data_IF_449004044821
#
_entry.id   IF_449004044821
#
_cell.length_a   1.000
_cell.length_b   1.000
_cell.length_c   1.000
_cell.angle_alpha   90.00
_cell.angle_beta   90.00
_cell.angle_gamma   90.00
#
_symmetry.space_group_name_H-M   'P 1'
#
loop_
_entity.id
_entity.type
_entity.pdbx_description
1 polymer ?
#
# COMPACT_ATOMS: atom_id res chain seq x y z
N UNK A 1 17.58 -10.03 -0.47
CA UNK A 1 17.35 -10.00 1.12
C UNK A 1 16.41 -8.59 1.43
N UNK A 2 15.69 -9.19 2.04
CA UNK A 2 14.26 -8.72 2.86
C UNK A 2 14.86 -7.34 3.41
N UNK A 3 14.30 -5.50 3.13
CA UNK A 3 14.86 -4.82 3.45
C UNK A 3 13.53 -4.07 4.75
N UNK A 4 13.85 -3.81 5.91
CA UNK A 4 13.13 -2.49 6.49
C UNK A 4 13.53 -1.27 6.27
N UNK A 5 12.88 -0.70 6.85
CA UNK A 5 13.17 0.89 6.88
C UNK A 5 13.42 0.91 8.52
N UNK A 6 14.66 1.50 8.55
CA UNK A 6 15.28 1.55 9.97
C UNK A 6 15.21 3.44 10.62
N UNK A 7 14.44 3.99 9.80
CA UNK A 7 14.08 5.31 10.04
C UNK A 7 12.47 5.69 10.35
N UNK A 8 11.65 6.37 10.54
CA UNK A 8 10.74 7.10 11.14
C UNK A 8 10.05 7.86 9.67
N UNK A 9 10.95 8.71 9.64
CA UNK A 9 10.93 9.77 7.74
C UNK A 9 12.32 9.22 7.20
N UNK A 10 11.74 8.38 5.92
CA UNK A 10 13.06 8.04 5.20
C UNK A 10 12.75 8.20 3.26
N UNK A 11 14.19 8.85 3.23
CA UNK A 11 13.94 8.87 1.84
C UNK A 11 14.77 10.45 2.02
N UNK A 12 14.63 11.16 0.60
CA UNK A 12 13.47 10.89 -0.72
C UNK A 12 13.79 10.13 -1.47
N UNK A 13 12.62 8.99 -1.93
CA UNK A 13 13.07 8.24 -2.54
C UNK A 13 12.18 8.31 -3.93
N UNK A 14 13.12 8.12 -5.34
CA UNK A 14 11.93 7.68 -6.89
C UNK A 14 11.15 6.83 -6.54
N UNK A 15 9.82 7.45 -6.79
CA UNK A 15 8.92 6.63 -6.96
C UNK A 15 8.61 6.41 -8.11
N UNK A 16 8.55 5.33 -8.88
CA UNK A 16 8.06 4.86 -10.45
C UNK A 16 6.38 5.27 -10.42
N UNK A 17 6.07 5.84 -9.13
CA UNK A 17 4.31 5.97 -9.14
C UNK A 17 3.99 7.24 -8.96
N UNK A 18 5.00 7.71 -7.92
CA UNK A 18 4.14 8.71 -7.15
C UNK A 18 5.40 9.91 -7.40
N UNK A 19 6.08 9.81 -8.30
CA UNK A 19 7.41 11.14 -8.50
C UNK A 19 8.65 10.78 -6.65
N UNK A 20 8.95 12.21 -6.69
CA UNK A 20 9.86 12.37 -5.21
C UNK A 20 9.04 12.00 -3.97
N UNK A 21 9.66 10.56 -3.33
CA UNK A 21 8.40 10.49 -2.21
C UNK A 21 9.40 10.45 -0.95
N UNK A 22 8.77 11.25 0.10
CA UNK A 22 9.11 11.07 1.61
C UNK A 22 8.28 9.88 2.00
N UNK A 23 9.00 8.83 2.63
CA UNK A 23 8.23 8.19 3.44
C UNK A 23 8.33 8.09 4.86
N UNK A 24 7.05 7.48 5.06
CA UNK A 24 6.74 7.26 7.06
C UNK A 24 6.46 5.99 6.99
N UNK A 25 7.49 5.77 8.06
CA UNK A 25 7.00 4.08 8.54
C UNK A 25 6.60 4.50 9.92
N UNK A 26 5.36 4.12 10.39
CA UNK A 26 4.66 4.41 11.76
C UNK A 26 5.33 3.25 12.67
N UNK A 27 5.40 1.83 12.31
CA UNK A 27 5.48 0.75 12.51
C UNK A 27 7.01 0.57 13.07
N UNK A 28 7.19 -0.55 13.85
CA UNK A 28 8.90 -0.72 14.84
C UNK A 28 9.80 -0.77 13.40
N UNK A 29 10.90 -0.08 13.67
CA UNK A 29 12.31 0.10 13.10
C UNK A 29 12.64 -1.33 12.66
N UNK A 30 12.68 -1.90 13.77
CA UNK A 30 14.01 -3.49 13.62
C UNK A 30 12.96 -4.84 12.99
N UNK A 31 11.38 -4.55 12.78
CA UNK A 31 11.01 -5.65 12.74
C UNK A 31 9.57 -5.15 12.02
N UNK A 32 8.84 -6.37 11.07
CA UNK A 32 7.59 -5.91 10.68
C UNK A 32 6.25 -6.25 11.53
N UNK A 33 5.63 -5.08 11.19
CA UNK A 33 4.03 -5.72 11.94
C UNK A 33 3.10 -5.00 10.75
N UNK A 34 2.28 -6.49 10.76
CA UNK A 34 1.49 -6.04 9.29
C UNK A 34 0.45 -7.40 9.76
N UNK A 35 -1.03 -6.92 9.53
CA UNK A 35 -2.22 -8.11 9.44
C UNK A 35 -2.14 -9.09 8.54
N UNK A 36 -1.23 -8.83 7.32
CA UNK A 36 -0.92 -9.93 6.33
C UNK A 36 0.24 -9.69 6.36
N UNK A 37 0.89 -11.25 5.62
CA UNK A 37 1.54 -11.94 5.98
C UNK A 37 2.39 -12.37 4.07
N UNK A 38 2.32 -11.24 3.43
CA UNK A 38 2.09 -11.38 1.86
C UNK A 38 3.28 -12.37 1.84
N UNK A 39 3.29 -13.25 0.85
CA UNK A 39 4.43 -14.15 0.28
C UNK A 39 5.16 -13.27 -0.81
N UNK A 40 5.32 -12.39 -1.27
CA UNK A 40 6.22 -11.42 -2.17
C UNK A 40 6.36 -10.13 -1.32
N UNK A 41 6.36 -10.39 0.50
CA UNK A 41 6.75 -8.71 1.08
C UNK A 41 7.95 -8.71 0.80
N UNK A 42 8.35 -7.41 0.70
CA UNK A 42 9.82 -7.15 0.43
C UNK A 42 10.83 -6.69 1.93
N UNK A 43 9.56 -6.90 2.91
CA UNK A 43 9.82 -6.56 4.56
C UNK A 43 10.32 -7.87 5.22
N UNK A 44 9.61 -8.77 4.20
CA UNK A 44 10.19 -10.52 4.68
C UNK A 44 8.59 -10.84 5.94
N UNK A 45 8.67 -12.03 6.25
CA UNK A 45 7.77 -12.31 7.28
C UNK A 45 7.39 -11.41 8.70
N UNK A 46 6.34 -11.85 8.69
CA UNK A 46 6.22 -10.90 10.29
C UNK A 46 7.05 -11.37 11.21
N UNK A 47 7.41 -13.03 11.32
CA UNK A 47 7.88 -13.56 11.92
C UNK A 47 9.33 -13.20 12.56
N UNK A 48 9.81 -12.86 11.19
CA UNK A 48 11.51 -12.43 11.10
C UNK A 48 11.54 -10.85 11.91
N UNK A 49 12.47 -11.32 13.07
CA UNK A 49 13.16 -10.54 13.54
C UNK A 49 11.97 -9.64 14.40
N UNK A 50 10.87 -10.28 15.10
CA UNK A 50 9.87 -10.18 15.80
C UNK A 50 11.00 -9.49 17.69
N UNK A 51 10.54 -8.09 17.45
CA UNK A 51 11.22 -7.27 18.18
C UNK A 51 9.90 -7.24 19.05
N UNK A 52 9.80 -6.61 20.62
CA UNK A 52 9.60 -6.05 21.64
C UNK A 52 8.71 -4.42 21.20
N UNK A 53 9.01 -3.86 19.66
CA UNK A 53 9.26 -2.71 19.79
C UNK A 53 7.67 -2.57 19.36
N UNK A 54 7.21 -1.51 20.06
CA UNK A 54 5.84 -0.96 19.46
C UNK A 54 5.70 0.01 18.37
N UNK A 55 4.66 0.58 18.21
CA UNK A 55 4.20 1.84 17.18
C UNK A 55 4.71 3.08 17.64
N UNK A 56 5.78 3.73 16.46
CA UNK A 56 6.38 4.64 16.82
C UNK A 56 5.11 5.79 17.51
N UNK A 57 5.77 6.56 18.55
CA UNK A 57 4.61 7.68 19.31
C UNK A 57 4.44 8.74 18.32
N UNK A 58 3.42 9.31 18.05
CA UNK A 58 2.61 10.02 17.51
C UNK A 58 3.96 11.31 17.34
N UNK A 59 4.12 11.50 18.82
CA UNK A 59 5.16 12.95 19.09
C UNK A 59 6.56 13.03 18.19
N UNK A 60 6.87 11.91 18.38
CA UNK A 60 8.13 11.58 17.46
C UNK A 60 7.95 11.47 16.36
N UNK A 61 7.22 10.79 15.56
CA UNK A 61 6.43 11.25 14.11
C UNK A 61 6.55 12.26 13.83
N UNK A 62 5.86 12.95 14.55
CA UNK A 62 5.63 14.80 14.00
C UNK A 62 6.73 15.77 14.02
N UNK A 63 7.52 15.20 15.18
CA UNK A 63 9.05 16.07 15.20
C UNK A 63 9.79 15.68 14.17
N UNK A 64 9.78 14.38 14.02
CA UNK A 64 10.77 13.70 12.44
C UNK A 64 10.29 14.36 11.30
N UNK A 65 9.20 14.25 11.28
CA UNK A 65 8.46 14.73 9.72
C UNK A 65 8.89 16.20 9.25
N UNK A 66 8.40 17.08 10.77
CA UNK A 66 8.56 18.24 10.40
C UNK A 66 9.81 18.62 9.97
N UNK A 67 11.08 18.03 11.36
CA UNK A 67 12.42 18.51 11.17
C UNK A 67 12.88 18.45 9.55
N UNK A 68 12.54 17.14 9.32
CA UNK A 68 12.42 16.63 7.55
C UNK A 68 12.32 17.70 6.29
N UNK A 69 11.26 18.15 6.49
CA UNK A 69 10.67 19.00 5.74
C UNK A 69 11.26 19.75 5.67
N UNK A 70 11.24 20.74 7.09
CA UNK A 70 12.25 21.93 7.15
C UNK A 70 13.18 22.03 6.64
N UNK A 71 14.23 20.79 6.68
CA UNK A 71 15.69 20.29 5.82
C UNK A 71 15.52 21.12 4.61
N UNK A 72 14.12 19.74 3.85
CA UNK A 72 13.91 19.97 2.69
C UNK A 72 13.19 21.06 2.17
N UNK A 73 13.07 22.03 3.08
CA UNK A 73 12.66 23.57 2.29
C UNK A 73 13.49 24.04 2.06
N UNK A 74 14.52 24.41 3.27
CA UNK A 74 16.07 24.73 2.75
C UNK A 74 16.64 24.76 1.71
N UNK A 75 17.11 23.38 1.46
CA UNK A 75 17.90 22.68 0.60
C UNK A 75 17.15 22.64 -0.71
N UNK A 76 15.52 23.44 -0.77
CA UNK A 76 15.08 23.88 -2.34
C UNK A 76 14.82 22.50 -2.81
N UNK A 77 14.41 21.40 -2.32
CA UNK A 77 14.43 20.16 -2.46
C UNK A 77 13.10 19.50 -2.05
N UNK A 78 11.71 20.04 -2.08
CA UNK A 78 10.52 19.98 -1.91
C UNK A 78 10.18 18.04 -2.15
N UNK A 79 9.74 17.44 -1.45
CA UNK A 79 8.68 16.28 -2.37
C UNK A 79 7.54 16.71 -2.93
N UNK A 80 7.11 15.63 -4.09
CA UNK A 80 6.09 15.36 -4.61
C UNK A 80 5.19 14.42 -4.02
N UNK A 81 5.39 13.54 -3.02
CA UNK A 81 4.30 13.36 -2.19
C UNK A 81 4.96 12.95 -0.78
N UNK A 82 4.09 12.85 0.54
CA UNK A 82 4.45 12.25 1.57
C UNK A 82 3.68 10.81 1.48
N UNK A 83 4.30 9.71 1.75
CA UNK A 83 3.76 8.23 1.54
C UNK A 83 4.17 7.64 2.97
N UNK A 84 2.66 6.98 3.19
CA UNK A 84 2.73 6.31 4.16
C UNK A 84 2.75 5.01 4.23
N UNK A 85 4.11 4.29 4.28
CA UNK A 85 4.56 3.14 3.88
C UNK A 85 5.36 2.95 4.64
N UNK A 86 5.85 1.38 5.24
CA UNK A 86 7.32 1.11 5.33
C UNK A 86 6.96 -0.71 5.84
N UNK A 87 7.35 -0.94 7.46
CA UNK A 87 7.52 -2.06 7.76
C UNK A 87 6.56 -2.82 8.13
N UNK A 88 5.33 -2.59 7.53
CA UNK A 88 3.88 -3.71 7.52
C UNK A 88 2.60 -2.31 7.02
N UNK A 89 1.28 -2.05 7.94
CA UNK A 89 0.47 -1.95 7.68
C UNK A 89 0.20 -0.47 8.93
N UNK A 90 0.33 0.54 8.01
CA UNK A 90 0.50 2.13 8.69
C UNK A 90 -1.05 1.70 9.15
N UNK A 91 -2.35 1.85 8.92
CA UNK A 91 -3.17 1.70 9.45
C UNK A 91 -3.95 1.19 10.72
N UNK A 92 -2.81 -0.08 11.00
CA UNK A 92 -2.77 -0.56 12.52
C UNK A 92 -2.55 0.27 13.56
N UNK A 93 -1.55 1.90 13.44
CA UNK A 93 -1.36 2.43 14.57
C UNK A 93 -2.16 2.80 14.96
N UNK A 94 -2.64 2.78 16.42
CA UNK A 94 -3.63 3.34 17.39
C UNK A 94 -4.29 5.07 17.00
N UNK A 95 -3.05 6.23 16.68
CA UNK A 95 -3.59 7.03 16.71
C UNK A 95 -2.87 7.87 15.30
N UNK A 96 -3.84 6.88 14.01
CA UNK A 96 -3.39 7.41 12.88
C UNK A 96 -4.25 8.29 11.98
N UNK A 97 -5.52 8.35 12.66
CA UNK A 97 -6.79 9.74 12.45
C UNK A 97 -5.43 10.88 12.96
N UNK A 98 -4.70 11.19 13.78
CA UNK A 98 -4.14 11.95 14.54
C UNK A 98 -2.85 12.53 13.80
N UNK A 99 -1.92 11.58 13.13
CA UNK A 99 -0.98 11.04 12.52
C UNK A 99 -1.11 12.21 11.18
N UNK A 100 -2.18 11.71 10.44
CA UNK A 100 -3.13 12.30 9.46
C UNK A 100 -3.05 13.76 9.44
N UNK A 101 -3.57 14.19 10.72
CA UNK A 101 -3.96 15.63 10.78
C UNK A 101 -2.84 16.19 11.16
N UNK A 102 -1.95 16.15 11.74
CA UNK A 102 -0.53 17.09 11.68
C UNK A 102 0.13 16.96 10.53
N UNK A 103 -0.22 15.77 10.18
CA UNK A 103 0.86 15.67 8.40
C UNK A 103 0.00 16.71 7.62
N UNK A 104 -1.07 16.88 7.72
CA UNK A 104 -1.59 17.83 6.52
C UNK A 104 -1.13 19.30 6.72
N UNK A 105 -1.11 19.52 8.26
CA UNK A 105 -0.79 20.81 8.53
C UNK A 105 0.71 20.97 8.71
N UNK A 106 1.38 19.92 8.49
CA UNK A 106 2.95 20.27 8.14
C UNK A 106 3.09 20.19 6.67
N UNK A 107 2.67 19.59 6.09
CA UNK A 107 2.44 19.46 4.53
C UNK A 107 1.82 20.88 3.76
N UNK A 108 1.21 21.79 4.29
CA UNK A 108 -0.03 22.75 4.08
C UNK A 108 1.19 23.75 4.66
N UNK A 109 2.25 23.51 5.43
CA UNK A 109 3.08 24.47 5.99
C UNK A 109 4.42 24.23 5.09
N UNK A 110 4.67 23.54 4.74
CA UNK A 110 6.20 23.46 4.37
C UNK A 110 6.36 22.91 2.97
N UNK A 111 5.40 21.71 2.76
CA UNK A 111 5.34 21.70 1.16
C UNK A 111 3.83 21.52 0.50
N UNK A 112 3.09 22.47 0.43
CA UNK A 112 1.95 22.79 0.16
C UNK A 112 1.35 21.84 -1.45
N UNK A 113 1.97 21.80 -2.43
CA UNK A 113 2.00 21.25 -3.49
C UNK A 113 2.07 19.48 -3.37
N UNK A 114 2.96 19.32 -2.40
CA UNK A 114 3.22 17.60 -2.07
C UNK A 114 1.66 17.02 -2.00
N UNK A 115 1.15 15.50 -2.28
CA UNK A 115 0.39 15.21 -2.36
C UNK A 115 0.71 13.97 -0.61
N UNK A 116 -0.16 13.86 -0.20
CA UNK A 116 -0.38 12.68 0.99
C UNK A 116 -0.69 11.45 0.32
N UNK A 117 -0.05 10.51 0.28
CA UNK A 117 -0.37 9.05 0.07
C UNK A 117 -0.52 8.29 1.26
N UNK A 118 -1.08 6.97 0.91
CA UNK A 118 -1.20 5.92 1.90
C UNK A 118 -1.66 4.56 1.54
N UNK A 119 -0.78 4.08 1.51
CA UNK A 119 -0.69 2.50 1.18
C UNK A 119 -0.90 1.29 2.21
N UNK A 120 -2.18 0.91 1.70
CA UNK A 120 -2.99 -0.06 2.85
C UNK A 120 -3.77 -1.24 2.19
N UNK A 121 -3.41 -2.36 3.02
CA UNK A 121 -3.82 -3.65 2.47
C UNK A 121 -5.86 -3.51 3.12
N UNK A 122 -5.99 -2.44 3.32
CA UNK A 122 -7.58 -2.79 3.63
C UNK A 122 -8.10 -3.18 5.01
N UNK A 123 -7.54 -3.69 5.58
CA UNK A 123 -7.91 -4.68 6.77
C UNK A 123 -8.45 -4.30 8.01
N UNK A 124 -8.11 -2.46 7.94
CA UNK A 124 -8.72 -1.72 9.00
C UNK A 124 -9.17 -1.19 8.88
N UNK A 125 -10.52 -1.36 7.76
CA UNK A 125 -11.44 -0.44 7.25
C UNK A 125 -12.75 -0.18 7.80
N UNK A 126 -12.83 -1.64 9.26
CA UNK A 126 -13.89 -1.22 10.06
C UNK A 126 -13.72 -0.37 11.48
N UNK A 127 -12.54 0.56 11.09
CA UNK A 127 -12.36 1.48 12.15
C UNK A 127 -12.68 2.83 11.61
N UNK A 128 -13.38 3.13 12.44
CA UNK A 128 -14.36 4.52 11.72
C UNK A 128 -12.97 5.84 11.65
N UNK A 129 -12.39 5.76 12.20
CA UNK A 129 -10.97 6.75 12.82
C UNK A 129 -10.27 6.38 11.07
N UNK A 130 -10.14 5.10 11.25
CA UNK A 130 -9.01 4.69 9.90
C UNK A 130 -9.71 5.28 8.59
N UNK A 131 -11.45 5.32 8.36
CA UNK A 131 -11.62 5.55 7.21
C UNK A 131 -11.98 7.31 7.32
N UNK A 132 -12.22 7.73 8.47
CA UNK A 132 -11.88 8.94 8.43
C UNK A 132 -10.59 9.78 8.10
N UNK A 133 -9.92 9.21 8.21
CA UNK A 133 -7.95 9.78 8.02
C UNK A 133 -8.08 9.35 6.04
N UNK A 134 -8.54 8.40 5.86
CA UNK A 134 -8.00 8.06 4.06
C UNK A 134 -9.23 8.49 3.79
N UNK A 135 -10.05 9.43 4.16
CA UNK A 135 -11.17 10.45 2.92
C UNK A 135 -10.69 11.34 3.17
N UNK A 136 -9.22 12.27 3.55
CA UNK A 136 -8.89 13.63 3.73
C UNK A 136 -7.13 13.19 3.13
N UNK A 137 -6.93 12.48 2.79
CA UNK A 137 -5.70 12.23 2.07
C UNK A 137 -5.75 11.90 0.53
N UNK A 138 -4.68 12.43 -0.21
CA UNK A 138 -4.33 12.95 -1.48
C UNK A 138 -4.84 11.53 -2.34
N UNK A 139 -4.01 10.60 -2.07
CA UNK A 139 -3.87 9.29 -2.61
C UNK A 139 -4.21 7.89 -1.52
N UNK A 140 -5.66 7.39 -1.60
CA UNK A 140 -6.36 6.70 -0.29
C UNK A 140 -5.76 5.02 -1.41
N UNK A 141 -4.65 4.67 -1.32
CA UNK A 141 -4.06 3.79 -2.04
C UNK A 141 -4.60 1.98 -1.11
N UNK A 142 -5.78 1.48 -1.48
CA UNK A 142 -5.85 0.52 -1.21
C UNK A 142 -5.39 -0.97 -1.79
N UNK A 143 -5.06 -1.87 -1.10
CA UNK A 143 -4.91 -3.16 -2.14
C UNK A 143 -6.03 -4.20 -2.50
N UNK A 144 -5.92 -4.96 -3.33
CA UNK A 144 -6.83 -5.88 -3.72
C UNK A 144 -6.01 -6.81 -4.64
N UNK A 145 -5.45 -7.87 -4.04
CA UNK A 145 -4.29 -8.78 -5.08
C UNK A 145 -5.26 -10.08 -6.00
N UNK A 146 -6.36 -10.24 -5.46
CA UNK A 146 -7.11 -11.09 -5.96
C UNK A 146 -8.69 -11.13 -5.38
N UNK A 147 -9.58 -11.31 -6.28
CA UNK A 147 -11.24 -11.60 -6.24
C UNK A 147 -11.57 -13.40 -5.88
N UNK A 148 -10.17 -14.13 -6.00
CA UNK A 148 -11.03 -15.62 -5.43
C UNK A 148 -10.11 -15.72 -4.05
N UNK A 149 -11.40 -16.21 -3.24
CA UNK A 149 -10.66 -15.84 -1.57
C UNK A 149 -9.80 -16.68 -1.97
N UNK A 150 -9.29 -17.91 -1.85
CA UNK A 150 -8.28 -18.93 -1.54
C UNK A 150 -7.14 -18.43 -2.33
N UNK A 151 -7.20 -18.02 -3.14
CA UNK A 151 -5.93 -17.32 -3.85
C UNK A 151 -5.54 -15.67 -3.34
N UNK A 152 -6.35 -14.78 -2.38
CA UNK A 152 -6.49 -13.95 -1.59
C UNK A 152 -5.60 -14.60 -0.32
N UNK A 153 -6.14 -15.75 -0.11
CA UNK A 153 -5.52 -16.08 1.60
C UNK A 153 -3.77 -16.82 1.21
N UNK A 154 -3.91 -17.54 -0.08
CA UNK A 154 -2.77 -17.59 -0.22
C UNK A 154 -1.35 -16.78 -0.32
N UNK A 155 -1.55 -15.67 -1.27
CA UNK A 155 -0.86 -14.70 -1.57
C UNK A 155 -0.33 -13.74 -0.27
N UNK A 156 -1.68 -13.24 0.48
CA UNK A 156 -1.74 -12.15 1.40
C UNK A 156 -1.67 -12.83 2.57
N UNK A 157 -1.90 -13.86 2.97
CA UNK A 157 -1.60 -14.57 4.43
C UNK A 157 -2.21 -13.65 5.43
N UNK A 158 -3.51 -13.57 5.51
CA UNK A 158 -4.10 -12.70 6.22
C UNK A 158 -4.09 -13.60 8.03
N UNK A 159 -3.11 -12.37 8.82
CA UNK A 159 -3.41 -12.53 10.11
C UNK A 159 -4.52 -12.33 11.10
N UNK A 160 -5.41 -12.02 10.37
CA UNK A 160 -6.74 -11.54 11.23
C UNK A 160 -8.21 -12.10 10.34
N UNK A 161 -9.11 -11.55 10.65
CA UNK A 161 -10.29 -12.05 10.04
C UNK A 161 -10.60 -11.11 8.53
N UNK A 162 -10.58 -12.04 7.29
CA UNK A 162 -10.32 -11.39 6.18
C UNK A 162 -11.18 -12.11 5.07
N UNK A 163 -11.70 -11.20 4.42
CA UNK A 163 -12.83 -11.56 3.45
C UNK A 163 -13.11 -10.81 2.11
N UNK A 164 -12.37 -10.71 1.00
CA UNK A 164 -12.18 -10.32 -0.17
C UNK A 164 -13.80 -9.34 -0.47
N UNK A 165 -14.86 -9.86 -0.68
CA UNK A 165 -16.40 -9.59 -0.01
C UNK A 165 -16.53 -8.76 0.33
N UNK A 166 -15.84 -8.92 1.69
CA UNK A 166 -16.02 -7.74 2.77
C UNK A 166 -15.24 -6.23 2.34
N UNK A 167 -14.50 -6.61 1.95
CA UNK A 167 -13.23 -5.36 1.68
C UNK A 167 -13.42 -5.07 0.48
N UNK A 168 -14.08 -5.80 -0.74
CA UNK A 168 -15.12 -4.92 -1.78
C UNK A 168 -16.26 -3.78 -1.23
N UNK A 169 -16.44 -4.27 -0.40
CA UNK A 169 -18.19 -3.67 -0.16
C UNK A 169 -17.71 -2.25 0.98
N UNK A 170 -16.13 -2.65 1.48
CA UNK A 170 -16.16 -1.36 2.31
C UNK A 170 -14.99 -0.13 1.10
N UNK A 171 -14.88 -0.63 0.31
CA UNK A 171 -13.80 0.23 -1.27
C UNK A 171 -15.41 0.99 -1.51
N UNK A 172 -16.17 -0.11 -1.95
CA UNK A 172 -17.59 1.22 -2.32
C UNK A 172 -18.05 2.18 -1.53
N UNK A 173 -17.55 2.32 -0.33
CA UNK A 173 -17.97 3.38 0.54
C UNK A 173 -17.15 4.39 0.35
N UNK A 174 -16.39 5.01 -0.15
CA UNK A 174 -15.28 5.63 -0.35
C UNK A 174 -15.91 6.45 -1.96
N UNK A 175 -16.89 5.97 -2.48
CA UNK A 175 -17.45 6.70 -3.28
C UNK A 175 -16.16 7.13 -4.64
N UNK A 176 -15.81 6.13 -5.29
CA UNK A 176 -14.45 6.30 -6.18
C UNK A 176 -13.75 7.21 -5.61
N UNK A 177 -13.30 7.90 -4.56
CA UNK A 177 -11.97 8.49 -3.88
C UNK A 177 -11.11 7.47 -3.04
N UNK A 178 -10.68 6.70 -3.98
CA UNK A 178 -10.22 5.25 -3.65
C UNK A 178 -8.83 4.88 -5.19
N UNK A 179 -7.51 4.69 -5.28
CA UNK A 179 -7.17 4.14 -5.91
C UNK A 179 -6.76 2.75 -5.35
N UNK A 180 -7.36 1.60 -6.23
CA UNK A 180 -6.88 0.06 -6.19
C UNK A 180 -5.39 -0.32 -6.91
N UNK A 181 -4.88 -1.12 -5.70
CA UNK A 181 -4.05 -1.20 -6.34
C UNK A 181 -3.85 -2.99 -6.41
N UNK A 182 -3.04 -3.61 -6.85
CA UNK A 182 -2.65 -4.89 -7.52
C UNK A 182 -1.11 -5.31 -7.85
N UNK A 183 -1.39 -6.15 -7.16
CA UNK A 183 0.38 -6.86 -7.26
C UNK A 183 -0.28 -8.47 -8.41
N UNK A 184 -0.21 -8.48 -9.59
CA UNK A 184 -0.37 -9.68 -10.34
C UNK A 184 1.51 -10.42 -10.39
N UNK A 185 1.10 -11.19 -9.92
CA UNK A 185 2.31 -12.58 -9.76
C UNK A 185 1.72 -13.92 -10.54
N UNK A 186 2.58 -14.77 -10.37
CA UNK A 186 2.15 -16.46 -10.26
C UNK A 186 3.16 -16.76 -10.22
N UNK A 187 3.24 -18.21 -9.68
CA UNK A 187 3.92 -19.63 -8.56
C UNK A 187 3.23 -20.53 -8.22
N UNK A 188 3.92 -21.22 -6.75
CA UNK A 188 3.80 -22.08 -6.13
C UNK A 188 3.95 -21.09 -4.63
N UNK A 189 3.07 -21.51 -3.97
CA UNK A 189 3.38 -21.45 -2.36
C UNK A 189 2.86 -22.50 -1.88
N UNK A 190 3.83 -23.52 -0.56
CA UNK A 190 3.03 -24.48 -0.12
C UNK A 190 2.29 -25.67 -0.91
N UNK A 191 2.85 -26.34 -1.87
CA UNK A 191 2.76 -26.90 -2.45
C UNK A 191 1.14 -26.47 -3.77
N UNK A 192 0.62 -25.34 -3.14
CA UNK A 192 -0.11 -25.02 -4.99
C UNK A 192 0.41 -23.78 -5.45
N UNK A 193 -0.31 -24.43 -6.71
CA UNK A 193 0.38 -22.96 -7.36
C UNK A 193 -1.18 -22.44 -7.82
N UNK A 194 -0.55 -21.33 -8.22
CA UNK A 194 -1.69 -20.12 -8.00
C UNK A 194 -0.96 -19.01 -9.12
N UNK A 195 -2.01 -18.28 -9.91
CA UNK A 195 -1.61 -17.02 -10.96
C UNK A 195 -2.95 -16.57 -11.39
N UNK A 196 -2.60 -14.99 -10.44
CA UNK A 196 -3.93 -14.12 -10.82
C UNK A 196 -3.82 -13.34 -11.71
N UNK A 197 -3.22 -13.60 -12.62
CA UNK A 197 -2.92 -13.11 -14.77
C UNK A 197 -4.10 -14.02 -14.99
N UNK A 198 -4.54 -15.19 -14.71
CA UNK A 198 -5.25 -16.21 -15.55
C UNK A 198 -6.53 -15.37 -15.94
N UNK A 199 -7.12 -15.26 -17.49
CA UNK A 199 -8.36 -15.10 -17.62
C UNK A 199 -9.40 -14.57 -16.37
N UNK A 200 -9.57 -15.85 -15.78
CA UNK A 200 -10.87 -16.08 -14.98
C UNK A 200 -10.73 -14.65 -14.07
N UNK A 201 -9.33 -14.92 -13.29
CA UNK A 201 -9.20 -14.18 -12.34
C UNK A 201 -8.92 -12.36 -12.94
N UNK A 202 -8.73 -11.97 -13.55
CA UNK A 202 -9.08 -10.80 -14.40
C UNK A 202 -10.57 -10.20 -14.25
N UNK A 203 -10.98 -10.98 -14.78
CA UNK A 203 -12.59 -10.90 -15.25
C UNK A 203 -13.12 -11.09 -14.10
N UNK A 204 -12.90 -11.53 -12.94
CA UNK A 204 -13.60 -11.13 -11.72
C UNK A 204 -13.51 -9.86 -10.83
N UNK A 205 -11.77 -9.57 -11.29
CA UNK A 205 -11.11 -8.53 -10.73
C UNK A 205 -11.89 -7.39 -11.15
N UNK A 206 -11.80 -7.44 -12.76
CA UNK A 206 -12.69 -6.42 -13.63
C UNK A 206 -13.75 -5.94 -13.25
N UNK A 207 -14.19 -7.02 -12.72
CA UNK A 207 -15.81 -6.72 -12.41
C UNK A 207 -16.13 -6.38 -10.62
N UNK A 208 -14.95 -6.23 -10.21
CA UNK A 208 -14.95 -5.80 -8.73
C UNK A 208 -14.66 -4.38 -9.03
N UNK A 209 -13.88 -4.13 -10.11
CA UNK A 209 -13.43 -2.27 -10.40
C UNK A 209 -14.96 -1.67 -10.50
N UNK A 210 -15.61 -2.25 -11.84
CA UNK A 210 -16.64 -1.57 -11.78
C UNK A 210 -17.61 -1.23 -10.84
N UNK A 211 -17.81 -2.33 -9.47
CA UNK A 211 -18.49 -2.29 -8.82
C UNK A 211 -17.60 -1.11 -7.59
N UNK A 212 -16.52 -1.24 -7.07
CA UNK A 212 -16.03 0.34 -6.72
C UNK A 212 -15.45 1.24 -7.14
N UNK A 213 -15.95 1.48 -8.61
CA UNK A 213 -15.83 2.66 -9.56
C UNK A 213 -14.45 3.61 -9.01
N UNK A 214 -13.20 3.11 -8.59
CA UNK A 214 -11.66 3.94 -7.95
C UNK A 214 -11.62 4.83 -9.08
N UNK A 215 -10.79 5.87 -8.36
CA UNK A 215 -10.42 7.17 -9.29
C UNK A 215 -9.92 6.70 -9.98
N UNK A 216 -8.83 5.68 -9.66
CA UNK A 216 -7.59 4.96 -10.92
C UNK A 216 -7.09 3.81 -10.29
N UNK A 217 -6.49 3.09 -11.02
CA UNK A 217 -5.66 1.50 -10.64
C UNK A 217 -4.55 1.73 -10.88
N UNK A 218 -3.57 1.09 -9.86
CA UNK A 218 -2.03 0.89 -10.13
C UNK A 218 -1.65 -0.82 -9.77
N UNK A 219 -1.13 -1.33 -11.50
CA UNK A 219 -0.89 -2.70 -11.07
C UNK A 219 0.68 -2.68 -11.28
N UNK A 220 1.23 -3.75 -10.50
CA UNK A 220 2.39 -4.05 -10.87
C UNK A 220 2.71 -5.54 -10.88
N UNK A 221 4.00 -5.93 -10.99
CA UNK A 221 4.45 -6.81 -10.38
C UNK A 221 5.95 -6.84 -9.54
N UNK A 222 6.55 -8.29 -9.07
CA UNK A 222 7.47 -8.05 -8.35
C UNK A 222 8.56 -7.27 -9.04
N UNK A 223 9.39 -6.76 -8.42
CA UNK A 223 10.60 -6.21 -8.40
C UNK A 223 11.94 -6.13 -7.72
N UNK A 224 11.39 -6.78 -6.50
CA UNK A 224 12.77 -7.24 -5.68
C UNK A 224 12.51 -8.44 -5.48
N UNK A 225 13.55 -8.47 -4.35
CA UNK A 225 13.54 -9.87 -3.76
C UNK A 225 12.58 -9.80 -2.83
N UNK A 226 12.00 -11.22 -2.86
CA UNK A 226 11.00 -11.63 -1.98
C UNK A 226 10.77 -13.00 -1.33
N UNK A 227 10.35 -12.94 0.27
CA UNK A 227 10.22 -14.11 0.88
C UNK A 227 10.15 -15.62 0.25
N UNK A 228 9.03 -15.75 -0.57
CA UNK A 228 8.87 -17.06 -1.25
C UNK A 228 9.36 -16.99 -2.54
N UNK A 229 10.81 -18.16 -2.72
CA UNK A 229 11.49 -17.60 -3.87
C UNK A 229 10.46 -18.26 -5.01
N UNK A 230 9.90 -19.06 -4.92
CA UNK A 230 9.04 -19.85 -6.17
C UNK A 230 8.43 -19.07 -7.37
N UNK A 231 8.23 -17.99 -6.86
CA UNK A 231 7.14 -16.20 -7.60
C UNK A 231 7.40 -16.32 -8.64
N UNK A 232 7.03 -15.85 -9.80
CA UNK A 232 7.24 -15.72 -10.58
C UNK A 232 6.68 -14.02 -11.22
N UNK A 233 7.30 -12.95 -11.53
CA UNK A 233 7.25 -11.46 -12.11
C UNK A 233 6.25 -11.77 -13.26
N UNK A 234 5.41 -10.96 -13.24
CA UNK A 234 4.65 -10.96 -14.49
C UNK A 234 5.16 -10.02 -15.41
N UNK A 235 5.45 -9.84 -17.00
CA UNK A 235 6.09 -9.21 -17.28
C UNK A 235 5.57 -7.81 -18.04
N UNK A 236 6.27 -6.66 -17.92
CA UNK A 236 5.43 -5.48 -18.57
C UNK A 236 4.72 -5.43 -19.80
N UNK A 237 4.66 -6.16 -20.75
CA UNK A 237 3.74 -6.32 -21.60
C UNK A 237 2.27 -6.92 -21.54
N UNK A 238 2.43 -7.74 -20.41
CA UNK A 238 1.23 -8.54 -20.30
C UNK A 238 0.17 -7.73 -19.06
N UNK A 239 1.49 -7.06 -17.97
CA UNK A 239 0.53 -6.17 -17.29
C UNK A 239 -0.37 -4.74 -18.30
N UNK A 240 0.33 -4.92 -19.25
CA UNK A 240 -0.64 -3.84 -20.38
C UNK A 240 -1.56 -4.15 -20.92
N UNK A 241 -1.51 -5.43 -20.93
CA UNK A 241 -2.86 -5.81 -21.39
C UNK A 241 -4.10 -5.87 -20.57
N UNK A 242 -3.57 -5.82 -19.28
CA UNK A 242 -4.38 -5.97 -18.23
C UNK A 242 -4.71 -5.35 -18.32
N UNK A 243 -3.84 -3.82 -17.85
CA UNK A 243 -4.24 -2.49 -18.06
C UNK A 243 -5.25 -1.58 -19.08
N UNK A 244 -4.82 -2.21 -20.10
CA UNK A 244 -5.98 -1.92 -21.60
C UNK A 244 -7.27 -2.11 -20.82
N UNK A 245 -7.62 -3.69 -20.48
CA UNK A 245 -8.80 -3.59 -20.27
C UNK A 245 -9.81 -3.02 -18.99
N UNK A 246 -8.40 -2.52 -18.06
CA UNK A 246 -9.19 -1.30 -17.26
C UNK A 246 -9.43 -0.05 -18.38
N UNK A 247 -8.33 0.37 -18.76
CA UNK A 247 -8.79 1.45 -19.83
C UNK A 247 -10.24 1.19 -20.43
N UNK A 248 -10.84 0.13 -20.85
CA UNK A 248 -11.47 0.10 -21.88
C UNK A 248 -12.97 0.26 -20.92
N UNK A 249 -12.92 -0.43 -19.54
CA UNK A 249 -13.84 0.39 -18.69
C UNK A 249 -14.10 1.91 -18.22
N UNK A 250 -12.95 2.53 -18.91
CA UNK A 250 -13.17 3.91 -18.68
C UNK A 250 -12.46 4.41 -17.50
N UNK A 251 -11.83 3.29 -16.78
CA UNK A 251 -10.79 3.81 -15.72
C UNK A 251 -9.49 3.93 -16.35
N UNK A 252 -9.12 4.67 -15.47
CA UNK A 252 -7.44 5.56 -15.55
C UNK A 252 -6.33 4.12 -14.90
N UNK A 253 -5.48 3.65 -15.60
CA UNK A 253 -4.80 2.54 -15.05
C UNK A 253 -3.27 2.82 -15.25
N UNK A 254 -2.51 3.23 -14.26
CA UNK A 254 -1.11 2.77 -14.32
C UNK A 254 -0.54 1.55 -13.81
N UNK A 255 0.77 1.02 -15.27
CA UNK A 255 1.77 0.12 -15.07
C UNK A 255 3.44 0.29 -14.07
N UNK A 256 3.44 -0.32 -13.29
CA UNK A 256 4.46 0.05 -12.63
C UNK A 256 5.67 -1.13 -12.44
#
# INVERSE_FOLDING_TARGET
MTALYPQIVYGPVHSRRLGVSLGVNLLPLHSKLCTFDCIYCECGWNDDNRGKEGFNHPQVVEAALESRLQQMTADGTLPDVITFAGNGEPTLHPDFEQIIDFTIRLRDQYAPNAKISVLSNATQLHRADVVRALERVDNNILKIDSLVEDVAQLINKPCCNYSVASVVEQLKRFKGRVIVQTMFLRGEYEGQAFDNTSPEQVALWLEALKQIAPQSVMIYSIARDTPCKSLQKVEHEELELIAQKVRELGLTCSVA
#
